data_IF_104442564070
#
_entry.id   IF_104442564070
#
_cell.length_a   1.000
_cell.length_b   1.000
_cell.length_c   1.000
_cell.angle_alpha   90.00
_cell.angle_beta   90.00
_cell.angle_gamma   90.00
#
_symmetry.space_group_name_H-M   'P 1'
#
loop_
_entity.id
_entity.type
_entity.pdbx_description
1 polymer ?
#
# COMPACT_ATOMS: atom_id res chain seq x y z
N UNK A 1 26.89 14.50 18.37
CA UNK A 1 26.12 13.39 18.06
C UNK A 1 25.10 13.81 17.66
N UNK A 2 24.00 13.51 16.99
CA UNK A 2 22.86 13.78 16.72
C UNK A 2 21.80 12.16 17.45
N UNK A 3 20.53 12.67 18.19
CA UNK A 3 19.85 11.57 18.53
C UNK A 3 18.87 11.15 17.73
N UNK A 4 18.38 10.17 17.48
CA UNK A 4 17.88 9.36 16.45
C UNK A 4 15.65 9.49 16.88
N UNK A 5 15.24 10.77 16.09
CA UNK A 5 13.94 10.82 16.47
C UNK A 5 13.12 9.09 16.42
N UNK A 6 13.38 8.01 16.05
CA UNK A 6 12.51 6.85 15.96
C UNK A 6 13.36 5.69 16.93
N UNK A 7 14.27 5.71 17.32
CA UNK A 7 14.77 5.06 18.41
C UNK A 7 15.38 5.15 19.05
N UNK A 8 15.58 6.48 19.68
CA UNK A 8 16.72 7.21 20.23
C UNK A 8 18.29 7.30 20.61
N UNK A 9 18.58 6.29 19.87
CA UNK A 9 19.79 6.12 20.26
C UNK A 9 21.01 6.92 19.48
N UNK A 10 21.86 7.21 19.36
CA UNK A 10 22.72 8.60 19.16
C UNK A 10 23.69 7.92 17.90
N UNK A 11 23.70 8.62 16.88
CA UNK A 11 24.02 8.27 15.62
C UNK A 11 25.22 9.50 15.25
N UNK A 12 25.78 9.22 14.23
CA UNK A 12 26.73 10.15 13.52
C UNK A 12 26.05 10.43 11.59
N UNK A 13 25.31 11.93 11.71
CA UNK A 13 24.80 12.23 10.60
C UNK A 13 26.10 11.62 9.29
N UNK A 14 25.54 11.59 8.40
CA UNK A 14 25.67 11.58 7.17
C UNK A 14 26.48 13.08 6.83
N UNK A 15 27.96 12.58 5.56
CA UNK A 15 28.65 14.03 5.40
C UNK A 15 27.81 15.48 4.58
N UNK A 16 27.14 14.80 4.26
CA UNK A 16 26.13 15.55 3.10
C UNK A 16 24.78 16.13 3.83
N UNK A 17 24.58 15.81 5.19
CA UNK A 17 23.30 16.23 5.65
C UNK A 17 23.25 16.06 7.77
N UNK A 18 24.63 16.54 7.44
CA UNK A 18 24.92 16.94 9.04
C UNK A 18 24.01 17.11 9.93
N UNK A 19 23.41 18.82 9.40
CA UNK A 19 22.35 19.54 10.47
C UNK A 19 21.05 18.99 9.82
N UNK A 20 20.68 18.05 8.80
CA UNK A 20 19.39 18.01 9.00
C UNK A 20 18.95 16.51 8.85
N UNK A 21 19.87 15.77 9.25
CA UNK A 21 19.69 13.93 9.53
C UNK A 21 18.89 13.85 10.94
N UNK A 22 17.66 13.83 10.60
CA UNK A 22 16.71 13.42 12.23
C UNK A 22 16.80 12.01 12.60
N UNK A 23 16.84 10.89 11.63
CA UNK A 23 17.08 9.83 12.18
C UNK A 23 18.53 8.94 11.55
N UNK A 24 18.55 8.24 12.26
CA UNK A 24 19.73 7.37 12.01
C UNK A 24 19.69 6.33 10.58
N UNK A 25 20.90 5.36 10.17
CA UNK A 25 20.77 4.59 8.82
C UNK A 25 20.18 3.42 9.39
N UNK A 26 19.51 2.57 10.43
CA UNK A 26 18.64 2.13 10.78
C UNK A 26 17.70 1.41 9.88
N UNK A 27 17.55 0.40 9.04
CA UNK A 27 16.53 0.09 8.32
C UNK A 27 15.34 -0.01 9.10
N UNK A 28 15.07 -0.04 9.91
CA UNK A 28 13.74 -0.08 10.70
C UNK A 28 13.54 1.35 10.73
N UNK A 29 14.18 2.46 10.99
CA UNK A 29 14.38 3.92 11.49
C UNK A 29 13.75 4.62 10.19
N UNK A 30 14.68 3.93 9.05
CA UNK A 30 14.62 4.31 7.52
C UNK A 30 13.23 4.01 7.06
N UNK A 31 12.70 3.17 7.07
CA UNK A 31 11.01 2.72 7.09
C UNK A 31 10.15 3.61 7.76
N UNK A 32 10.08 3.76 8.95
CA UNK A 32 9.31 4.55 9.29
C UNK A 32 9.76 5.71 9.28
N UNK A 33 10.49 6.33 9.02
CA UNK A 33 10.57 8.11 8.55
C UNK A 33 10.01 7.96 6.74
N UNK A 34 10.17 7.07 6.31
CA UNK A 34 9.49 7.29 4.79
C UNK A 34 8.18 6.95 5.35
N UNK A 35 7.50 6.37 5.82
CA UNK A 35 6.28 6.35 6.07
C UNK A 35 5.49 7.29 6.27
N UNK A 36 6.16 8.55 7.32
CA UNK A 36 5.71 9.78 8.14
C UNK A 36 5.95 10.53 7.05
N UNK A 37 6.91 11.07 6.33
CA UNK A 37 7.17 12.17 5.36
C UNK A 37 6.28 11.41 4.36
N UNK A 38 5.43 10.29 3.53
CA UNK A 38 4.60 10.15 2.60
C UNK A 38 3.35 10.57 3.19
N UNK A 39 3.09 10.31 5.09
CA UNK A 39 1.77 10.87 5.50
C UNK A 39 1.74 12.22 5.28
N UNK A 40 2.47 12.94 6.02
CA UNK A 40 2.31 14.42 6.15
C UNK A 40 2.67 14.96 4.37
N UNK A 41 2.73 14.44 3.42
CA UNK A 41 2.92 14.77 2.34
C UNK A 41 1.78 14.23 2.06
N UNK A 42 1.01 13.68 2.06
CA UNK A 42 -0.61 13.08 1.78
C UNK A 42 -1.52 14.00 2.14
N UNK A 43 -1.13 14.37 3.54
CA UNK A 43 -2.08 15.47 4.23
C UNK A 43 -1.62 16.52 3.63
N UNK A 44 -1.14 16.74 3.46
CA UNK A 44 -0.76 17.94 2.23
C UNK A 44 -1.11 18.05 0.99
N UNK A 45 -1.80 16.85 0.75
CA UNK A 45 -1.93 16.86 -1.41
C UNK A 45 -3.63 16.48 -0.98
N UNK A 46 -3.86 16.08 -0.70
CA UNK A 46 -5.32 15.48 -0.57
C UNK A 46 -5.68 14.62 -1.49
N UNK A 47 -5.83 15.32 -2.54
CA UNK A 47 -6.35 15.18 -3.76
C UNK A 47 -5.80 14.63 -5.05
N UNK A 48 -4.18 14.94 -4.46
CA UNK A 48 -2.78 14.72 -5.54
C UNK A 48 -3.53 12.90 -6.39
N UNK A 49 -3.23 12.14 -5.51
CA UNK A 49 -3.78 11.04 -6.23
C UNK A 49 -4.66 10.58 -7.02
N UNK A 50 -5.62 11.63 -6.44
CA UNK A 50 -6.99 11.57 -7.21
C UNK A 50 -7.52 12.08 -8.54
N UNK A 51 -6.91 13.11 -8.62
CA UNK A 51 -6.88 13.78 -9.34
C UNK A 51 -5.87 13.51 -10.76
N UNK A 52 -4.76 13.15 -10.07
CA UNK A 52 -3.52 12.52 -10.90
C UNK A 52 -3.98 10.57 -11.62
N UNK A 53 -4.98 10.17 -10.95
CA UNK A 53 -5.62 8.86 -11.35
C UNK A 53 -6.52 9.08 -12.50
N UNK A 54 -7.11 10.28 -12.74
CA UNK A 54 -7.89 10.47 -13.62
C UNK A 54 -6.75 10.91 -15.08
N UNK A 55 -6.19 11.46 -15.07
CA UNK A 55 -5.23 11.34 -15.78
C UNK A 55 -4.78 10.22 -16.66
N UNK A 56 -5.37 10.04 -17.92
CA UNK A 56 -4.95 8.93 -19.27
C UNK A 56 -3.61 8.69 -19.23
N UNK A 57 -2.69 9.53 -19.20
CA UNK A 57 -1.01 9.88 -19.81
C UNK A 57 -0.52 8.61 -18.57
N UNK A 58 -1.05 9.56 -17.20
CA UNK A 58 -0.01 8.98 -15.86
C UNK A 58 -0.80 7.85 -15.52
N UNK A 59 -1.68 7.39 -16.11
CA UNK A 59 -2.19 5.70 -16.02
C UNK A 59 -1.39 5.20 -17.27
N UNK A 60 -1.35 5.28 -17.99
CA UNK A 60 -0.32 4.53 -19.13
C UNK A 60 0.84 4.48 -18.49
N UNK A 61 1.68 5.52 -18.23
CA UNK A 61 2.74 5.41 -18.23
C UNK A 61 3.45 4.55 -16.18
N UNK A 62 2.06 4.90 -15.37
CA UNK A 62 1.85 3.91 -13.81
C UNK A 62 1.42 2.12 -14.81
N UNK A 63 1.10 2.17 -15.76
CA UNK A 63 1.07 0.56 -15.70
C UNK A 63 2.38 -0.04 -16.52
N UNK A 64 2.72 1.07 -17.65
CA UNK A 64 4.16 0.61 -18.03
C UNK A 64 5.26 0.20 -16.86
N UNK A 65 5.56 1.26 -15.69
CA UNK A 65 6.40 0.79 -15.16
C UNK A 65 5.69 0.05 -14.20
N UNK A 66 4.60 -0.36 -13.61
CA UNK A 66 4.52 -1.70 -13.16
C UNK A 66 4.33 -3.21 -13.38
N UNK A 67 4.14 -2.92 -14.55
CA UNK A 67 4.56 -4.30 -15.72
C UNK A 67 6.30 -4.12 -15.75
N UNK A 68 7.11 -3.44 -16.23
CA UNK A 68 8.25 -3.30 -15.74
C UNK A 68 9.47 -4.10 -14.21
N UNK A 69 8.92 -3.59 -13.41
CA UNK A 69 9.31 -3.61 -11.98
C UNK A 69 8.47 -5.07 -11.91
N UNK A 70 7.29 -5.58 -12.23
CA UNK A 70 6.90 -7.27 -11.88
C UNK A 70 8.14 -7.94 -12.82
N UNK A 71 7.88 -7.35 -13.99
CA UNK A 71 9.02 -8.28 -14.95
C UNK A 71 10.15 -8.75 -14.47
N UNK A 72 11.36 -7.60 -13.71
CA UNK A 72 12.61 -7.57 -13.09
C UNK A 72 12.33 -8.06 -11.94
N UNK A 73 11.35 -8.18 -10.92
CA UNK A 73 11.11 -8.92 -10.02
C UNK A 73 10.28 -9.76 -9.46
N UNK A 74 10.21 -11.34 -10.39
CA UNK A 74 9.43 -12.19 -10.59
C UNK A 74 10.05 -12.88 -9.11
N UNK A 75 10.72 -13.29 -9.13
CA UNK A 75 11.18 -14.09 -7.58
C UNK A 75 10.43 -13.20 -6.45
N UNK A 76 10.80 -12.02 -6.27
CA UNK A 76 10.50 -11.46 -5.00
C UNK A 76 9.11 -11.41 -5.56
N UNK A 77 8.35 -11.27 -6.10
CA UNK A 77 6.41 -11.54 -5.93
C UNK A 77 6.16 -13.12 -6.04
N UNK A 78 7.03 -13.89 -6.62
CA UNK A 78 6.80 -15.17 -6.36
C UNK A 78 7.16 -15.67 -4.53
N UNK A 79 7.88 -15.25 -4.41
CA UNK A 79 8.33 -15.67 -2.74
C UNK A 79 6.72 -15.16 -1.94
N UNK A 80 6.62 -13.87 -2.05
CA UNK A 80 5.57 -12.96 -1.18
C UNK A 80 4.29 -13.57 -1.72
N UNK A 81 3.85 -14.06 -2.56
CA UNK A 81 2.77 -14.60 -3.37
C UNK A 81 2.95 -16.24 -2.19
N UNK A 82 4.10 -16.85 -2.15
CA UNK A 82 4.05 -18.03 -1.18
C UNK A 82 3.68 -18.14 0.15
N UNK A 83 4.19 -17.05 0.80
CA UNK A 83 4.06 -16.57 2.47
C UNK A 83 2.84 -16.04 2.36
N UNK A 84 2.04 -15.56 1.02
CA UNK A 84 0.80 -15.14 1.81
C UNK A 84 -0.10 -15.78 1.60
N UNK A 85 -0.43 -17.05 0.48
CA UNK A 85 -0.93 -17.30 -0.68
C UNK A 85 -2.01 -18.15 0.78
N UNK A 86 -1.77 -18.87 1.89
CA UNK A 86 -2.71 -18.97 2.56
C UNK A 86 -3.87 -18.26 3.26
N UNK A 87 -3.66 -16.92 3.18
CA UNK A 87 -4.07 -15.31 4.00
C UNK A 87 -5.08 -15.03 2.59
N UNK A 88 -4.78 -15.27 1.53
CA UNK A 88 -5.19 -14.55 0.26
C UNK A 88 -6.33 -16.29 -0.09
N UNK A 89 -6.16 -17.27 0.34
CA UNK A 89 -7.17 -18.26 0.33
C UNK A 89 -8.75 -18.20 1.27
N UNK A 90 -7.82 -17.82 2.58
CA UNK A 90 -8.94 -17.37 3.39
C UNK A 90 -9.66 -16.42 3.36
N UNK A 91 -9.28 -15.03 2.87
CA UNK A 91 -9.71 -13.68 2.35
C UNK A 91 -10.89 -14.05 1.18
N UNK A 92 -10.21 -15.09 -0.14
CA UNK A 92 -11.12 -15.39 -1.16
C UNK A 92 -12.65 -16.14 -1.02
N UNK A 93 -12.56 -17.62 0.12
CA UNK A 93 -13.36 -17.41 0.84
C UNK A 93 -14.54 -17.10 1.73
N UNK A 94 -13.86 -16.27 2.87
CA UNK A 94 -15.12 -15.01 3.21
C UNK A 94 -15.63 -13.92 2.18
N UNK A 95 -14.81 -13.76 1.03
CA UNK A 95 -15.24 -12.85 0.59
C UNK A 95 -16.32 -13.59 -0.60
N UNK A 96 -16.17 -14.93 -1.29
CA UNK A 96 -17.52 -15.53 -1.86
C UNK A 96 -18.33 -15.62 -1.17
N UNK A 97 -18.30 -16.22 0.36
CA UNK A 97 -19.16 -16.55 1.06
C UNK A 97 -20.15 -15.12 1.44
N UNK A 98 -19.54 -14.17 1.77
CA UNK A 98 -20.22 -12.82 1.96
C UNK A 98 -20.85 -12.56 0.71
N UNK A 99 -20.56 -12.68 -0.96
CA UNK A 99 -20.77 -12.38 -2.11
C UNK A 99 -21.99 -12.88 -2.07
N UNK A 100 -22.19 -14.29 -2.09
CA UNK A 100 -23.41 -15.32 -2.33
C UNK A 100 -24.40 -14.75 -1.14
N UNK A 101 -23.96 -14.30 0.09
CA UNK A 101 -25.41 -14.07 0.76
C UNK A 101 -25.92 -12.77 0.74
N UNK A 102 -25.06 -11.60 -0.43
CA UNK A 102 -25.52 -10.71 -0.30
C UNK A 102 -26.19 -11.13 -1.80
N UNK A 103 -26.25 -11.60 -2.80
CA UNK A 103 -26.63 -12.44 -4.05
C UNK A 103 -28.29 -13.07 -3.24
N UNK A 104 -28.49 -13.70 -2.36
CA UNK A 104 -29.02 -14.27 -2.17
C UNK A 104 -30.14 -13.62 -1.32
N UNK A 105 -29.84 -12.34 -0.04
CA UNK A 105 -30.52 -11.37 -0.21
C UNK A 105 -31.07 -10.62 -1.28
N UNK A 106 -30.59 -10.24 -2.01
CA UNK A 106 -31.25 -9.52 -3.58
C UNK A 106 -32.19 -10.29 -4.12
N UNK A 107 -32.16 -11.57 -4.55
CA UNK A 107 -32.85 -12.40 -5.17
C UNK A 107 -33.99 -12.85 -4.25
N UNK A 108 -34.31 -13.33 -2.54
CA UNK A 108 -35.12 -13.10 -1.60
C UNK A 108 -35.53 -11.89 -2.11
N UNK A 109 -35.02 -10.42 -1.81
CA UNK A 109 -35.84 -9.13 -2.02
C UNK A 109 -36.62 -9.28 -3.53
N UNK A 110 -36.09 -9.52 -4.93
CA UNK A 110 -36.35 -9.31 -5.69
C UNK A 110 -38.04 -10.49 -6.03
N UNK A 111 -37.93 -11.51 -5.51
CA UNK A 111 -39.00 -12.44 -5.61
C UNK A 111 -40.14 -11.88 -4.71
N UNK A 112 -40.01 -11.00 -4.02
CA UNK A 112 -40.61 -10.62 -2.78
C UNK A 112 -42.05 -8.96 -3.57
N UNK A 113 -40.73 -8.82 -4.34
CA UNK A 113 -41.07 -7.13 -4.60
C UNK A 113 -42.10 -7.41 -6.26
N UNK A 114 -42.28 -8.77 -7.00
CA UNK A 114 -42.59 -9.51 -7.66
C UNK A 114 -43.83 -10.32 -7.56
N UNK A 115 -44.14 -10.61 -6.20
CA UNK A 115 -45.12 -11.48 -5.69
C UNK A 115 -46.48 -10.42 -5.06
N UNK A 116 -46.67 -9.12 -5.51
CA UNK A 116 -48.47 -8.64 -5.56
C UNK A 116 -48.91 -8.50 -7.04
#
# INVERSE_FOLDING_TARGET
MMTCIYCQKQFEPSKYRKTKQKACGDPACQKRRQRDNLSAWQERNPLYYRIKRMDPGWRAKARARAKRWRTRHKDRIQAYRQQTMEQYRIYMREYMRRYRAAAKTKGDRKVQESGV
#
